data_IF_278583580618
#
_entry.id   IF_278583580618
#
_cell.length_a   1.000
_cell.length_b   1.000
_cell.length_c   1.000
_cell.angle_alpha   90.00
_cell.angle_beta   90.00
_cell.angle_gamma   90.00
#
_symmetry.space_group_name_H-M   'P 1'
#
loop_
_entity.id
_entity.type
_entity.pdbx_description
1 polymer ?
#
# COMPACT_ATOMS: atom_id res chain seq x y z
N UNK A 1 25.91 -2.59 -3.92
CA UNK A 1 25.50 -2.08 -4.83
C UNK A 1 25.47 -0.40 -4.75
N UNK A 2 25.64 0.79 -5.65
CA UNK A 2 25.43 1.90 -5.47
C UNK A 2 24.10 2.39 -5.86
N UNK A 3 23.42 2.97 -4.87
CA UNK A 3 21.91 3.73 -4.87
C UNK A 3 22.09 5.27 -5.65
N UNK A 4 21.55 5.29 -6.51
CA UNK A 4 21.62 6.18 -7.65
C UNK A 4 20.81 7.62 -7.30
N UNK A 5 21.03 9.06 -7.67
CA UNK A 5 19.82 9.84 -7.20
C UNK A 5 18.69 9.42 -7.52
N UNK A 6 18.46 8.71 -8.64
CA UNK A 6 16.74 8.45 -9.35
C UNK A 6 16.65 7.50 -8.39
N UNK A 7 17.06 6.15 -7.74
CA UNK A 7 16.17 5.42 -7.23
C UNK A 7 16.14 6.25 -5.70
N UNK A 8 16.71 7.07 -5.25
CA UNK A 8 15.78 7.90 -3.67
C UNK A 8 14.89 8.77 -4.31
N UNK A 9 14.94 9.35 -5.55
CA UNK A 9 13.92 10.12 -5.89
C UNK A 9 12.77 9.32 -6.59
N UNK A 10 12.69 7.61 -6.60
CA UNK A 10 11.99 7.19 -6.71
C UNK A 10 10.82 6.40 -5.31
N UNK A 11 11.80 6.51 -4.27
CA UNK A 11 11.44 6.23 -3.20
C UNK A 11 10.89 7.27 -2.44
N UNK A 12 11.50 8.58 -2.72
CA UNK A 12 10.77 9.80 -2.20
C UNK A 12 9.00 9.88 -2.31
N UNK A 13 9.36 10.07 -3.91
CA UNK A 13 8.06 10.09 -4.72
C UNK A 13 6.91 9.30 -3.86
N UNK A 14 7.10 8.04 -3.90
CA UNK A 14 6.34 7.04 -3.72
C UNK A 14 5.91 6.97 -2.41
N UNK A 15 6.65 7.70 -1.39
CA UNK A 15 6.34 8.06 0.15
C UNK A 15 5.59 9.32 0.12
N UNK A 16 5.50 10.09 -0.54
CA UNK A 16 4.82 11.69 -0.67
C UNK A 16 3.18 11.09 -1.55
N UNK A 17 3.70 10.45 -2.63
CA UNK A 17 1.80 9.89 -2.96
C UNK A 17 1.18 9.52 -2.05
N UNK A 18 2.00 8.32 -1.32
CA UNK A 18 1.08 7.81 0.21
C UNK A 18 0.63 8.85 1.04
N UNK A 19 1.06 9.93 1.40
CA UNK A 19 1.43 11.05 2.24
C UNK A 19 -0.17 11.83 2.03
N UNK A 20 0.05 12.15 1.07
CA UNK A 20 -0.91 13.23 0.28
C UNK A 20 -2.06 12.13 -0.29
N UNK A 21 -2.58 11.15 -0.73
CA UNK A 21 -3.72 10.27 -0.62
C UNK A 21 -4.46 10.30 0.87
N UNK A 22 -3.40 9.21 1.79
CA UNK A 22 -3.88 9.64 3.49
C UNK A 22 -4.33 11.45 3.76
N UNK A 23 -3.79 12.39 3.24
CA UNK A 23 -4.23 13.79 3.77
C UNK A 23 -5.61 14.13 2.73
N UNK A 24 -5.57 14.03 1.75
CA UNK A 24 -6.98 13.52 1.18
C UNK A 24 -8.08 13.43 2.00
N UNK A 25 -7.91 12.00 2.38
CA UNK A 25 -8.86 11.16 2.74
C UNK A 25 -9.05 11.30 4.09
N UNK A 26 -8.14 12.01 4.65
CA UNK A 26 -7.80 12.23 6.26
C UNK A 26 -9.56 12.82 7.07
N UNK A 27 -10.29 13.87 6.16
CA UNK A 27 -11.78 14.56 5.98
C UNK A 27 -12.42 13.76 6.20
N UNK A 28 -12.97 12.20 5.32
CA UNK A 28 -13.43 11.90 5.08
C UNK A 28 -13.99 10.68 6.32
N UNK A 29 -12.29 10.38 6.13
CA UNK A 29 -11.99 9.30 7.79
C UNK A 29 -12.45 9.49 9.20
N UNK A 30 -12.29 10.92 9.32
CA UNK A 30 -12.10 11.23 10.77
C UNK A 30 -14.06 11.69 10.66
N UNK A 31 -15.18 11.21 10.08
CA UNK A 31 -16.14 11.91 10.28
C UNK A 31 -16.85 11.18 10.73
N UNK A 32 -16.69 9.95 10.94
CA UNK A 32 -17.55 8.77 11.55
C UNK A 32 -16.40 7.48 11.78
N UNK A 33 -16.99 6.55 12.96
CA UNK A 33 -16.67 5.29 13.25
C UNK A 33 -16.94 4.65 12.10
N UNK A 34 -18.03 4.42 11.59
CA UNK A 34 -18.55 4.13 9.75
C UNK A 34 -17.62 4.13 8.81
N UNK A 35 -17.10 5.85 9.13
CA UNK A 35 -16.26 6.28 7.96
C UNK A 35 -14.73 5.30 7.81
N UNK A 36 -14.73 5.52 9.12
CA UNK A 36 -13.42 4.83 9.08
C UNK A 36 -13.32 3.56 9.08
N UNK A 37 -14.03 2.72 9.81
CA UNK A 37 -14.05 1.10 9.58
C UNK A 37 -14.78 0.32 8.02
N UNK A 38 -15.44 0.57 7.96
CA UNK A 38 -16.48 0.77 6.63
C UNK A 38 -16.59 1.16 5.09
N UNK A 39 -15.89 2.64 5.34
CA UNK A 39 -15.51 3.67 4.42
C UNK A 39 -16.93 4.29 4.09
N UNK A 40 -18.07 4.30 5.14
CA UNK A 40 -19.49 4.34 4.40
C UNK A 40 -20.17 3.80 4.08
N UNK A 41 -19.45 2.62 3.44
CA UNK A 41 -19.76 1.24 2.88
C UNK A 41 -19.97 1.48 1.55
N UNK A 42 -18.93 2.98 0.54
CA UNK A 42 -19.25 3.17 -0.51
C UNK A 42 -18.03 2.04 -1.47
N UNK A 43 -17.42 1.51 -0.72
CA UNK A 43 -16.11 0.60 -1.24
C UNK A 43 -16.34 -0.26 -2.52
N UNK A 44 -15.99 -0.14 -3.80
CA UNK A 44 -15.83 -1.05 -4.82
C UNK A 44 -15.46 -2.10 -4.45
N UNK A 45 -16.34 -2.95 -5.10
CA UNK A 45 -15.59 -4.55 -4.81
C UNK A 45 -14.05 -5.12 -4.92
N UNK A 46 -13.89 -4.57 -6.49
CA UNK A 46 -12.62 -4.38 -7.18
C UNK A 46 -11.64 -3.45 -6.30
N UNK A 47 -11.76 -2.75 -5.17
CA UNK A 47 -10.82 -2.03 -4.54
C UNK A 47 -10.68 -2.61 -2.91
N UNK A 48 -11.74 -3.32 -2.62
CA UNK A 48 -12.04 -4.34 -1.54
C UNK A 48 -10.76 -5.78 -2.46
N UNK A 49 -11.03 -6.52 -2.71
CA UNK A 49 -10.55 -7.41 -3.41
C UNK A 49 -9.15 -7.28 -3.33
N UNK A 50 -8.62 -6.26 -4.28
CA UNK A 50 -7.31 -5.76 -4.66
C UNK A 50 -6.62 -5.59 -2.93
N UNK A 51 -6.98 -4.26 -2.28
CA UNK A 51 -6.69 -4.17 -1.23
C UNK A 51 -6.50 -5.39 -0.09
N UNK A 52 -7.30 -6.39 -0.14
CA UNK A 52 -7.30 -7.73 0.70
C UNK A 52 -5.87 -8.35 0.15
N UNK A 53 -5.53 -8.46 -1.33
CA UNK A 53 -4.84 -9.20 -1.63
C UNK A 53 -3.00 -8.68 -1.23
N UNK A 54 -3.10 -7.20 -1.71
CA UNK A 54 -2.30 -6.67 -1.46
C UNK A 54 -1.75 -6.76 0.64
N UNK A 55 -2.86 -6.72 0.95
CA UNK A 55 -2.30 -6.91 2.52
C UNK A 55 -1.79 -8.31 2.82
N UNK A 56 -2.06 -9.27 2.23
CA UNK A 56 -1.55 -10.63 2.46
C UNK A 56 0.04 -11.07 1.53
N UNK A 57 -0.41 -10.59 -0.01
CA UNK A 57 0.97 -9.93 -0.29
C UNK A 57 1.99 -9.31 0.14
N UNK A 58 2.77 -9.34 1.53
CA UNK A 58 3.47 -8.48 2.13
C UNK A 58 4.95 -8.76 1.24
N UNK A 59 5.58 -7.85 1.77
CA UNK A 59 7.45 -7.98 1.35
C UNK A 59 7.79 -9.11 1.89
N UNK A 60 7.48 -10.16 2.86
CA UNK A 60 7.92 -10.91 3.49
C UNK A 60 7.47 -12.28 2.58
N UNK A 61 6.52 -12.42 1.62
CA UNK A 61 6.29 -13.19 1.13
C UNK A 61 7.16 -13.44 0.13
N UNK A 62 7.20 -12.90 -1.03
CA UNK A 62 7.88 -13.22 -2.27
C UNK A 62 9.26 -12.95 -1.93
N UNK A 63 10.16 -12.40 -0.50
CA UNK A 63 11.11 -12.49 -0.82
C UNK A 63 12.11 -13.81 -0.07
N UNK A 64 10.85 -14.75 0.30
CA UNK A 64 10.96 -15.99 0.65
C UNK A 64 11.03 -16.82 -0.44
N UNK A 65 9.97 -16.56 -1.08
CA UNK A 65 9.83 -17.62 -2.69
C UNK A 65 10.82 -17.36 -3.52
N UNK A 66 11.29 -16.44 -3.57
CA UNK A 66 12.54 -16.19 -4.12
C UNK A 66 13.61 -16.36 -4.22
N UNK A 67 13.93 -16.69 -2.35
CA UNK A 67 14.82 -17.41 -1.82
C UNK A 67 14.89 -18.95 -2.14
N UNK A 68 13.78 -19.26 -1.63
CA UNK A 68 13.57 -20.91 -1.76
C UNK A 68 14.08 -21.31 -3.47
N UNK A 69 13.29 -20.67 -4.22
CA UNK A 69 13.66 -20.60 -5.94
C UNK A 69 14.72 -20.93 -6.27
N UNK A 70 15.90 -19.34 -5.60
CA UNK A 70 17.10 -19.43 -6.19
C UNK A 70 17.89 -20.45 -5.21
N UNK A 71 17.57 -21.67 -4.66
CA UNK A 71 18.17 -22.14 -3.70
C UNK A 71 18.41 -23.90 -4.34
N UNK A 72 17.01 -24.09 -5.07
CA UNK A 72 16.51 -25.00 -5.79
C UNK A 72 16.89 -25.01 -7.75
#
# INVERSE_FOLDING_TARGET
MKLTLADWLVVVAYFVVNLLIGLYYRKKASASTGDFFVSGREVSWWLAGTSMVATTFAADTPLWVTGQVAQH
#
